data_IF_518270646362
#
_entry.id   IF_518270646362
#
_cell.length_a   1.000
_cell.length_b   1.000
_cell.length_c   1.000
_cell.angle_alpha   90.00
_cell.angle_beta   90.00
_cell.angle_gamma   90.00
#
_symmetry.space_group_name_H-M   'P 1'
#
loop_
_entity.id
_entity.type
_entity.pdbx_description
1 polymer ?
#
# COMPACT_ATOMS: atom_id res chain seq x y z
N UNK A 1 4.65 -3.39 18.04
CA UNK A 1 4.05 -2.12 17.37
C UNK A 1 4.79 -1.65 16.25
N UNK A 2 4.31 -2.24 14.96
CA UNK A 2 5.06 -1.92 13.86
C UNK A 2 4.66 -0.30 13.32
N UNK A 3 5.54 0.22 13.74
CA UNK A 3 6.11 1.71 13.31
C UNK A 3 5.98 1.85 11.87
N UNK A 4 4.78 2.25 11.43
CA UNK A 4 4.47 2.64 9.79
C UNK A 4 5.54 3.08 8.94
N UNK A 5 6.28 2.59 8.31
CA UNK A 5 7.48 3.07 7.58
C UNK A 5 7.24 4.68 7.60
N UNK A 6 7.56 5.69 8.15
CA UNK A 6 7.41 7.05 7.72
C UNK A 6 8.21 7.30 6.24
N UNK A 7 7.86 8.05 5.99
CA UNK A 7 8.66 8.13 4.23
C UNK A 7 9.24 8.56 4.19
N UNK A 8 10.62 7.95 5.02
CA UNK A 8 12.09 8.59 4.46
C UNK A 8 11.66 8.67 2.97
N UNK A 9 11.84 10.00 2.59
CA UNK A 9 12.10 10.66 1.34
C UNK A 9 13.91 10.12 1.18
N UNK A 10 14.12 9.50 0.48
CA UNK A 10 15.46 8.34 0.32
C UNK A 10 16.78 9.74 0.18
N UNK A 11 17.80 9.50 1.07
CA UNK A 11 19.03 10.42 0.47
C UNK A 11 19.36 10.28 -0.40
N UNK A 12 19.40 11.81 -0.84
CA UNK A 12 19.90 12.70 -2.33
C UNK A 12 21.27 11.20 -2.14
N UNK A 13 21.41 10.52 -3.35
CA UNK A 13 22.86 10.60 -3.76
C UNK A 13 23.89 11.31 -4.00
N UNK A 14 24.60 11.90 -3.58
CA UNK A 14 25.55 13.14 -4.30
C UNK A 14 25.25 13.17 -5.71
N UNK A 15 24.37 14.02 -6.34
CA UNK A 15 24.29 14.20 -7.40
C UNK A 15 25.61 14.95 -7.91
N UNK A 16 26.22 13.87 -8.75
CA UNK A 16 27.73 14.29 -9.71
C UNK A 16 27.07 15.34 -10.06
N UNK A 17 27.87 17.42 -9.91
CA UNK A 17 27.39 18.26 -10.59
C UNK A 17 27.89 18.04 -11.57
N UNK A 18 26.87 17.89 -12.82
CA UNK A 18 27.61 17.79 -14.04
C UNK A 18 26.52 19.99 -14.57
N UNK A 19 26.85 20.46 -13.74
CA UNK A 19 27.37 21.71 -14.23
C UNK A 19 27.95 22.08 -15.27
N UNK A 20 27.44 21.15 -16.29
CA UNK A 20 28.59 22.16 -17.50
C UNK A 20 28.44 23.40 -17.47
N UNK A 21 29.60 24.32 -17.19
CA UNK A 21 29.70 25.82 -17.20
C UNK A 21 29.38 26.35 -18.14
N UNK A 22 27.93 26.81 -17.96
CA UNK A 22 27.31 27.52 -19.19
C UNK A 22 28.22 29.14 -18.63
N UNK A 23 28.64 29.47 -19.73
CA UNK A 23 29.86 30.62 -20.35
C UNK A 23 29.23 31.95 -19.08
N UNK A 24 29.76 32.53 -18.35
CA UNK A 24 29.10 33.77 -17.66
C UNK A 24 28.73 34.56 -18.25
N UNK A 25 28.51 34.46 -19.70
CA UNK A 25 27.56 35.61 -20.65
C UNK A 25 26.37 35.34 -20.69
N UNK A 26 25.61 34.55 -19.95
CA UNK A 26 24.22 34.06 -20.51
C UNK A 26 23.56 34.07 -18.76
N UNK A 27 23.72 34.59 -17.85
CA UNK A 27 22.89 35.04 -16.28
C UNK A 27 21.51 35.18 -16.66
N UNK A 28 21.35 35.76 -17.84
CA UNK A 28 20.02 36.54 -18.12
C UNK A 28 18.69 35.23 -19.02
N UNK A 29 19.72 34.72 -19.42
CA UNK A 29 19.03 33.58 -20.34
C UNK A 29 18.61 32.77 -19.43
N UNK A 30 19.52 32.04 -18.66
CA UNK A 30 19.61 30.98 -17.44
C UNK A 30 18.31 31.35 -16.32
N UNK A 31 18.13 32.72 -15.80
CA UNK A 31 17.16 33.37 -15.66
C UNK A 31 15.89 32.50 -15.97
N UNK A 32 15.22 33.37 -17.03
CA UNK A 32 14.06 32.58 -17.82
C UNK A 32 14.14 31.51 -18.20
N UNK A 33 15.04 30.75 -18.21
CA UNK A 33 14.65 29.49 -18.64
C UNK A 33 14.71 28.27 -17.36
N UNK A 34 15.20 28.79 -16.55
CA UNK A 34 14.74 28.34 -14.83
C UNK A 34 13.78 28.99 -14.08
N UNK A 35 13.05 29.78 -14.55
CA UNK A 35 11.91 30.27 -14.20
C UNK A 35 10.53 29.48 -14.26
N UNK A 36 10.97 28.95 -15.96
CA UNK A 36 9.75 28.14 -16.87
C UNK A 36 9.75 26.52 -16.46
N UNK A 37 11.10 25.95 -15.84
CA UNK A 37 11.01 24.55 -15.53
C UNK A 37 11.31 24.58 -13.87
N UNK A 38 10.90 24.60 -12.98
CA UNK A 38 10.75 24.65 -11.64
C UNK A 38 11.26 22.85 -11.25
N UNK A 39 10.02 22.08 -11.87
CA UNK A 39 9.50 20.80 -11.64
C UNK A 39 9.37 20.16 -12.56
N UNK A 40 9.69 19.27 -12.68
CA UNK A 40 9.23 18.29 -13.91
C UNK A 40 8.58 16.36 -13.20
N UNK A 41 7.40 16.76 -13.37
CA UNK A 41 6.82 15.56 -12.28
C UNK A 41 6.55 13.92 -13.61
N UNK A 42 7.76 12.69 -13.21
CA UNK A 42 8.08 11.53 -13.68
C UNK A 42 6.47 10.58 -12.71
N UNK A 43 6.53 9.99 -14.16
CA UNK A 43 5.09 9.06 -13.09
C UNK A 43 5.19 7.71 -14.45
N UNK A 44 5.37 6.44 -13.37
CA UNK A 44 5.55 5.28 -14.63
C UNK A 44 4.66 4.49 -13.74
N UNK A 45 4.19 3.46 -14.29
CA UNK A 45 3.44 2.20 -13.86
C UNK A 45 3.92 1.01 -12.68
N UNK A 46 3.16 0.91 -11.27
CA UNK A 46 3.68 0.01 -10.52
C UNK A 46 3.77 -1.12 -10.68
N UNK A 47 5.49 -1.67 -10.13
CA UNK A 47 5.94 -2.93 -10.73
C UNK A 47 5.81 -3.74 -9.33
N UNK A 48 4.99 -5.04 -10.09
CA UNK A 48 5.28 -6.41 -8.94
C UNK A 48 6.25 -6.35 -8.11
N UNK A 49 5.85 -6.42 -6.77
CA UNK A 49 7.97 -6.60 -5.47
C UNK A 49 8.48 -5.53 -5.55
N UNK A 50 8.28 -4.67 -6.18
CA UNK A 50 9.24 -3.29 -5.93
C UNK A 50 8.74 -2.72 -4.60
N UNK A 51 10.13 -2.72 -3.86
CA UNK A 51 9.85 -1.99 -2.52
C UNK A 51 10.22 -0.41 -2.70
N UNK A 52 10.93 -0.22 -3.83
CA UNK A 52 11.29 1.15 -3.89
C UNK A 52 11.86 1.63 -5.72
N UNK A 53 12.12 2.53 -6.45
CA UNK A 53 12.56 2.95 -7.22
C UNK A 53 13.83 3.59 -7.20
N UNK A 54 14.65 3.69 -8.59
CA UNK A 54 15.67 4.58 -8.68
C UNK A 54 15.49 5.29 -9.93
N UNK A 55 15.41 6.57 -10.00
CA UNK A 55 15.18 7.39 -11.22
C UNK A 55 16.62 8.06 -11.34
N UNK A 56 17.16 7.50 -13.30
CA UNK A 56 18.08 7.84 -13.55
C UNK A 56 17.52 9.06 -14.70
N UNK A 57 18.52 10.61 -14.41
CA UNK A 57 18.30 11.10 -15.65
C UNK A 57 19.71 11.38 -16.59
N UNK A 58 19.19 11.74 -17.57
CA UNK A 58 20.25 11.56 -18.68
C UNK A 58 20.26 12.83 -19.44
N UNK A 59 21.46 13.50 -20.35
CA UNK A 59 21.61 14.08 -21.06
C UNK A 59 21.21 14.21 -22.48
N UNK A 60 21.25 12.46 -23.21
CA UNK A 60 21.05 12.36 -24.22
C UNK A 60 20.16 11.36 -24.50
N UNK A 61 19.50 11.14 -25.04
CA UNK A 61 18.33 9.84 -26.07
C UNK A 61 19.74 8.56 -26.35
N UNK A 62 20.80 8.57 -25.70
CA UNK A 62 21.68 7.12 -25.10
C UNK A 62 22.08 6.68 -24.01
N UNK A 63 22.02 5.47 -23.80
CA UNK A 63 22.13 4.73 -22.61
C UNK A 63 23.40 4.55 -22.26
N UNK A 64 24.41 5.55 -21.97
CA UNK A 64 25.81 5.57 -21.69
C UNK A 64 26.19 6.49 -20.57
N UNK A 65 26.78 4.98 -19.91
CA UNK A 65 27.06 6.04 -18.47
C UNK A 65 27.62 7.06 -18.73
N UNK A 66 28.27 8.07 -19.38
CA UNK A 66 28.84 9.32 -19.44
C UNK A 66 27.72 10.13 -19.72
N UNK A 67 26.39 10.03 -20.34
CA UNK A 67 24.96 10.46 -20.22
C UNK A 67 24.34 10.63 -18.78
N UNK A 68 24.93 9.76 -18.09
CA UNK A 68 24.15 9.91 -16.60
C UNK A 68 24.84 11.40 -16.15
N UNK A 69 23.36 11.86 -15.46
CA UNK A 69 23.66 13.48 -14.88
C UNK A 69 23.50 13.56 -13.47
N UNK A 70 22.15 12.43 -13.09
CA UNK A 70 22.26 12.38 -11.64
C UNK A 70 21.03 10.90 -11.68
N UNK A 71 21.08 10.13 -10.02
CA UNK A 71 20.39 8.70 -10.00
C UNK A 71 19.76 9.60 -8.45
N UNK A 72 18.36 9.46 -8.92
CA UNK A 72 17.63 9.62 -7.15
C UNK A 72 17.21 7.92 -6.67
N UNK A 73 17.47 7.53 -5.68
CA UNK A 73 17.36 6.43 -4.85
C UNK A 73 16.16 6.51 -3.79
N UNK A 74 15.06 5.52 -3.64
CA UNK A 74 14.89 5.71 -1.94
C UNK A 74 13.32 6.58 -2.66
N UNK A 75 12.78 6.19 -4.19
CA UNK A 75 11.58 6.76 -4.15
C UNK A 75 10.70 5.43 -3.79
N UNK A 76 9.67 5.73 -2.97
CA UNK A 76 8.67 4.64 -2.32
C UNK A 76 7.31 4.52 -3.17
N UNK A 77 7.12 5.44 -3.89
CA UNK A 77 5.86 5.98 -5.30
C UNK A 77 6.18 5.74 -6.29
N UNK A 78 5.02 5.51 -7.51
CA UNK A 78 5.36 5.41 -8.86
C UNK A 78 5.43 6.91 -9.35
N UNK A 79 5.71 7.46 -8.85
CA UNK A 79 5.75 9.25 -9.59
C UNK A 79 7.54 10.19 -8.61
N UNK A 80 7.58 10.73 -9.17
CA UNK A 80 8.25 11.32 -8.56
C UNK A 80 8.70 13.34 -9.10
N UNK A 81 8.65 14.28 -8.22
CA UNK A 81 8.93 15.49 -8.70
C UNK A 81 10.42 15.92 -8.63
N UNK A 82 11.06 15.86 -10.17
CA UNK A 82 12.57 16.33 -10.37
C UNK A 82 12.59 17.69 -10.39
N UNK A 83 13.59 18.37 -9.54
CA UNK A 83 14.00 19.78 -9.42
C UNK A 83 14.93 19.85 -10.55
N UNK A 84 13.84 20.78 -11.61
CA UNK A 84 14.90 21.16 -12.66
C UNK A 84 15.69 22.63 -12.80
N UNK A 85 15.79 23.13 -11.26
CA UNK A 85 16.15 24.26 -11.09
C UNK A 85 17.49 24.57 -12.08
N UNK A 86 18.44 23.46 -12.24
CA UNK A 86 19.95 23.61 -12.56
C UNK A 86 19.86 23.07 -14.29
N UNK A 87 18.44 23.09 -14.79
CA UNK A 87 18.41 22.64 -15.93
C UNK A 87 18.13 23.63 -16.77
N UNK A 88 18.77 23.37 -18.13
CA UNK A 88 18.49 24.44 -19.32
C UNK A 88 17.43 24.77 -19.79
N UNK A 89 16.66 23.34 -20.09
CA UNK A 89 15.42 22.86 -20.66
C UNK A 89 15.44 21.11 -20.85
N UNK A 90 14.03 21.11 -20.74
CA UNK A 90 13.44 19.56 -20.67
C UNK A 90 13.92 18.60 -22.14
N UNK A 91 14.11 19.65 -23.01
CA UNK A 91 14.04 19.10 -24.27
C UNK A 91 15.80 18.19 -24.24
N UNK A 92 16.59 18.24 -23.83
CA UNK A 92 18.40 18.14 -23.76
C UNK A 92 17.86 16.87 -22.81
N UNK A 93 17.02 16.18 -22.08
CA UNK A 93 17.18 15.26 -21.12
C UNK A 93 16.26 14.44 -21.05
N UNK A 94 16.53 13.08 -20.92
CA UNK A 94 15.75 11.80 -21.18
C UNK A 94 15.80 11.30 -19.56
N UNK A 95 14.98 10.32 -18.51
CA UNK A 95 15.26 9.80 -17.54
C UNK A 95 14.53 8.32 -18.27
N UNK A 96 14.70 7.12 -16.67
CA UNK A 96 14.37 6.08 -17.33
C UNK A 96 14.16 5.27 -15.21
N UNK A 97 13.59 4.66 -15.33
CA UNK A 97 13.28 4.30 -14.47
C UNK A 97 13.67 2.57 -13.83
N UNK A 98 14.20 2.33 -12.56
CA UNK A 98 14.63 0.81 -12.09
C UNK A 98 13.73 0.98 -10.96
N UNK A 99 12.80 -0.58 -10.98
CA UNK A 99 11.97 -0.72 -9.38
C UNK A 99 13.17 -2.07 -8.88
N UNK A 100 13.35 -1.64 -7.54
CA UNK A 100 14.37 -2.28 -6.44
C UNK A 100 13.45 -3.25 -5.78
N UNK A 101 14.11 -4.69 -5.19
CA UNK A 101 13.47 -4.93 -4.13
C UNK A 101 14.06 -4.39 -2.75
N UNK A 102 14.00 -5.12 -1.83
CA UNK A 102 14.12 -4.44 -0.19
C UNK A 102 15.80 -4.57 0.14
N UNK A 103 16.64 -5.18 -0.73
CA UNK A 103 17.76 -5.52 -0.40
C UNK A 103 18.54 -4.43 -1.50
N UNK A 104 17.35 -3.48 -2.09
CA UNK A 104 18.28 -2.66 -3.28
C UNK A 104 18.90 -3.54 -4.76
N UNK A 105 18.69 -4.63 -4.77
CA UNK A 105 18.59 -5.21 -5.98
C UNK A 105 17.44 -4.61 -6.87
N UNK A 106 18.27 -4.77 -8.31
CA UNK A 106 17.04 -4.48 -9.50
C UNK A 106 16.11 -5.68 -9.85
N UNK A 107 14.59 -5.39 -9.60
CA UNK A 107 13.67 -6.97 -10.07
C UNK A 107 14.03 -6.61 -11.49
N UNK A 108 13.71 -5.69 -12.45
CA UNK A 108 13.97 -5.62 -13.72
C UNK A 108 15.44 -4.40 -14.20
N UNK A 109 15.41 -4.31 -15.19
CA UNK A 109 16.55 -3.77 -15.86
C UNK A 109 15.74 -2.25 -16.10
N UNK A 110 16.39 -1.19 -16.63
CA UNK A 110 15.88 0.27 -16.16
C UNK A 110 15.16 0.17 -17.70
N UNK A 111 13.85 1.10 -17.59
CA UNK A 111 12.61 1.14 -18.81
C UNK A 111 13.51 1.90 -19.81
N UNK A 112 13.33 2.11 -20.45
CA UNK A 112 13.34 2.64 -21.80
C UNK A 112 13.54 4.04 -21.62
N UNK A 113 14.08 5.19 -21.89
CA UNK A 113 14.67 6.62 -21.71
C UNK A 113 13.15 7.04 -22.20
N UNK A 114 12.53 7.88 -21.86
CA UNK A 114 11.94 9.01 -22.29
C UNK A 114 12.35 10.16 -21.87
N UNK A 115 11.61 10.82 -22.81
CA UNK A 115 12.32 12.63 -23.05
C UNK A 115 11.50 13.07 -21.93
N UNK A 116 12.01 13.81 -21.10
CA UNK A 116 11.73 15.32 -20.08
C UNK A 116 10.58 15.78 -20.28
N UNK A 117 10.63 16.40 -21.82
CA UNK A 117 9.24 17.41 -22.40
C UNK A 117 8.29 16.69 -22.42
N UNK A 118 7.59 15.95 -22.39
CA UNK A 118 6.83 14.83 -22.79
C UNK A 118 6.31 14.56 -21.22
N UNK A 119 6.70 15.10 -20.15
CA UNK A 119 6.36 14.97 -18.73
C UNK A 119 5.61 15.99 -18.45
N UNK A 120 4.67 16.04 -17.25
CA UNK A 120 4.37 16.89 -16.96
C UNK A 120 5.10 18.19 -16.17
N UNK A 121 5.08 19.49 -17.06
CA UNK A 121 6.04 20.47 -16.17
C UNK A 121 5.33 21.99 -15.21
N UNK A 122 6.42 21.82 -13.92
CA UNK A 122 5.33 22.65 -13.09
C UNK A 122 4.49 21.88 -12.76
N UNK A 123 4.35 20.76 -12.00
CA UNK A 123 3.08 20.45 -11.51
C UNK A 123 2.50 21.27 -10.35
N UNK A 124 1.08 21.84 -9.97
CA UNK A 124 0.73 22.77 -9.37
C UNK A 124 0.30 22.31 -8.04
N UNK A 125 0.03 20.92 -7.94
CA UNK A 125 -0.54 20.26 -6.82
C UNK A 125 0.06 18.66 -6.96
N UNK A 126 0.32 17.70 -5.77
CA UNK A 126 0.41 16.72 -5.26
C UNK A 126 -0.57 15.29 -6.39
N UNK A 127 0.14 14.03 -6.77
CA UNK A 127 -1.12 13.45 -7.52
C UNK A 127 -1.38 12.28 -6.44
N UNK A 128 -2.70 11.95 -6.15
CA UNK A 128 -3.01 10.56 -5.73
C UNK A 128 -2.24 9.35 -6.67
N UNK A 129 -2.08 8.62 -5.74
CA UNK A 129 -1.47 7.18 -6.79
C UNK A 129 -1.95 6.03 -6.10
N UNK A 130 -3.45 6.35 -5.42
CA UNK A 130 -4.34 5.19 -4.93
C UNK A 130 -5.42 4.64 -6.25
N UNK A 131 -5.33 3.55 -6.30
CA UNK A 131 -5.65 2.97 -7.41
C UNK A 131 -7.54 2.33 -6.42
N UNK A 132 -8.19 3.02 -5.71
CA UNK A 132 -9.70 2.52 -5.21
C UNK A 132 -10.98 2.17 -5.72
N UNK A 133 -10.86 3.42 -7.14
CA UNK A 133 -11.68 2.85 -8.34
C UNK A 133 -11.52 1.30 -8.79
N UNK A 134 -10.53 1.05 -9.10
CA UNK A 134 -10.89 -0.22 -10.22
C UNK A 134 -10.89 -1.64 -8.74
N UNK A 135 -11.48 -0.84 -7.62
CA UNK A 135 -11.65 -2.29 -6.61
C UNK A 135 -13.32 -2.58 -6.06
N UNK A 136 -13.50 -3.67 -6.54
CA UNK A 136 -14.80 -3.59 -6.21
C UNK A 136 -15.40 -3.53 -4.82
N UNK A 137 -14.60 -3.31 -3.63
CA UNK A 137 -14.81 -2.60 -3.15
C UNK A 137 -13.58 -1.68 -2.09
N UNK A 138 -13.94 -0.52 -1.65
CA UNK A 138 -13.24 0.27 -0.94
C UNK A 138 -12.56 -0.51 0.72
N UNK A 139 -11.43 -0.34 0.96
CA UNK A 139 -10.89 -0.92 2.11
C UNK A 139 -11.79 -0.16 3.11
N UNK A 140 -12.32 -0.59 4.48
CA UNK A 140 -12.68 0.32 5.08
C UNK A 140 -11.71 1.44 6.00
N UNK A 141 -10.28 0.99 5.94
CA UNK A 141 -10.06 1.91 6.84
C UNK A 141 -8.55 2.04 4.82
N UNK A 142 -9.20 3.68 4.03
CA UNK A 142 -8.15 3.18 3.07
C UNK A 142 -6.89 4.15 3.44
N UNK A 143 -5.69 3.97 2.65
CA UNK A 143 -4.93 4.30 3.12
C UNK A 143 -4.82 5.04 1.46
N UNK A 144 -4.16 6.50 1.86
CA UNK A 144 -4.31 7.69 0.62
C UNK A 144 -2.61 8.30 0.69
N UNK A 145 -2.13 7.97 -0.39
CA UNK A 145 -0.98 7.76 -1.34
C UNK A 145 -1.06 9.16 -2.24
N UNK A 146 0.36 9.60 -2.71
CA UNK A 146 0.38 10.94 -3.35
C UNK A 146 1.66 11.01 -3.81
N UNK A 147 2.31 11.31 -4.81
CA UNK A 147 3.59 11.34 -5.29
C UNK A 147 3.79 13.14 -4.40
N UNK A 148 5.11 12.92 -4.05
CA UNK A 148 5.21 14.03 -3.15
C UNK A 148 5.84 15.12 -3.68
N UNK A 149 5.23 16.73 -3.58
CA UNK A 149 5.82 18.04 -4.24
C UNK A 149 7.06 18.49 -4.02
N UNK A 150 7.62 18.68 -4.90
CA UNK A 150 8.97 19.70 -4.82
C UNK A 150 8.86 20.77 -3.52
N UNK A 151 9.58 20.43 -2.38
CA UNK A 151 9.44 21.56 -1.19
C UNK A 151 8.33 20.90 -0.23
N UNK A 152 7.41 19.93 -0.50
CA UNK A 152 6.43 19.83 0.35
C UNK A 152 6.91 19.32 1.53
N UNK A 153 6.77 19.46 2.61
CA UNK A 153 6.97 18.32 3.58
C UNK A 153 5.48 17.94 4.40
N UNK A 154 4.67 18.95 4.35
CA UNK A 154 3.26 18.78 4.96
C UNK A 154 2.17 18.49 3.93
N UNK A 155 1.25 17.60 4.56
CA UNK A 155 0.22 17.33 3.38
C UNK A 155 -0.86 17.44 4.17
N UNK A 156 -1.95 18.24 3.49
CA UNK A 156 -3.48 18.00 4.30
C UNK A 156 -4.18 17.47 2.96
N UNK A 157 -5.03 16.47 3.55
CA UNK A 157 -5.86 15.65 2.89
C UNK A 157 -7.27 16.34 3.35
N UNK A 158 -7.99 16.15 1.93
CA UNK A 158 -10.08 16.57 2.71
C UNK A 158 -10.50 15.03 2.09
N UNK A 159 -11.25 14.65 2.63
CA UNK A 159 -12.65 13.89 2.39
C UNK A 159 -13.98 14.93 2.59
N UNK A 160 -14.39 14.19 0.93
CA UNK A 160 -15.95 14.76 1.30
C UNK A 160 -16.65 13.68 0.15
N UNK A 161 -18.20 13.80 0.28
CA UNK A 161 -19.11 13.30 -0.49
C UNK A 161 -19.74 14.24 -0.93
N UNK A 162 -20.90 13.60 -1.90
CA UNK A 162 -21.99 14.66 -2.65
C UNK A 162 -23.14 13.99 -1.71
N UNK A 163 -24.02 15.38 -1.34
CA UNK A 163 -24.89 15.20 -0.41
C UNK A 163 -26.32 16.70 -1.29
N UNK A 164 -26.93 16.19 -1.75
CA UNK A 164 -27.88 16.52 -2.33
C UNK A 164 -27.27 17.60 -3.34
N UNK A 165 -27.08 17.19 -4.34
CA UNK A 165 -25.26 17.39 -5.32
C UNK A 165 -24.88 18.63 -5.07
N UNK A 166 -24.19 18.65 -3.92
CA UNK A 166 -23.06 19.44 -3.19
C UNK A 166 -22.16 18.64 -2.77
N UNK A 167 -21.43 19.24 -2.47
CA UNK A 167 -20.11 18.37 -1.96
C UNK A 167 -19.98 18.76 -0.13
N UNK A 168 -19.89 17.76 0.59
CA UNK A 168 -19.65 18.09 1.91
C UNK A 168 -18.20 17.42 2.43
N UNK A 169 -17.32 18.27 2.99
CA UNK A 169 -16.62 17.85 3.56
C UNK A 169 -16.94 17.11 5.06
N UNK A 170 -16.35 16.12 5.20
CA UNK A 170 -16.65 15.08 5.91
C UNK A 170 -15.10 14.71 7.07
N UNK A 171 -14.41 14.81 6.32
CA UNK A 171 -12.92 14.87 7.02
C UNK A 171 -12.04 15.97 6.11
N UNK A 172 -11.39 16.55 7.55
CA UNK A 172 -9.74 17.21 7.31
C UNK A 172 -9.08 16.44 8.14
N UNK A 173 -7.07 16.56 7.60
CA UNK A 173 -6.22 16.10 8.11
C UNK A 173 -5.05 16.16 8.07
N UNK A 174 -3.97 16.75 8.15
CA UNK A 174 -2.30 16.74 8.01
C UNK A 174 -1.78 15.83 8.76
N UNK A 175 -0.69 15.43 7.23
CA UNK A 175 0.66 14.48 7.54
C UNK A 175 1.58 14.93 7.47
N UNK A 176 2.52 14.48 7.81
CA UNK A 176 4.36 14.45 6.98
C UNK A 176 4.03 13.64 6.33
N UNK A 177 4.82 13.73 5.41
CA UNK A 177 5.16 12.37 4.05
C UNK A 177 4.49 12.09 2.89
N UNK A 178 4.19 11.15 2.28
CA UNK A 178 3.57 11.21 1.26
C UNK A 178 2.60 9.90 0.95
N UNK A 179 1.84 9.41 2.43
CA UNK A 179 0.77 8.45 3.12
C UNK A 179 0.28 8.52 4.22
N UNK A 180 -0.68 8.69 4.22
CA UNK A 180 -1.52 8.61 5.40
C UNK A 180 -2.26 7.42 5.47
N UNK A 181 -2.35 6.85 6.71
CA UNK A 181 -3.22 5.76 7.03
C UNK A 181 -4.49 6.09 8.07
N UNK A 182 -5.67 5.83 7.23
CA UNK A 182 -7.31 6.23 7.97
C UNK A 182 -7.15 5.13 9.18
N UNK A 183 -7.78 6.16 9.91
CA UNK A 183 -8.08 5.55 11.14
C UNK A 183 -9.34 5.95 11.59
N UNK A 184 -10.39 6.18 10.19
CA UNK A 184 -11.74 6.26 10.40
C UNK A 184 -11.84 5.32 9.50
N UNK A 185 -13.07 4.43 10.28
CA UNK A 185 -13.53 3.45 9.34
C UNK A 185 -15.03 4.41 8.05
N UNK A 186 -15.11 4.02 7.24
CA UNK A 186 -16.35 4.39 6.40
C UNK A 186 -17.22 3.38 5.99
N UNK A 187 -18.33 3.37 6.85
CA UNK A 187 -19.27 2.47 6.82
C UNK A 187 -20.32 2.41 5.96
N UNK A 188 -20.62 4.26 5.95
CA UNK A 188 -21.91 5.02 5.65
C UNK A 188 -21.76 4.93 4.17
N UNK A 189 -23.15 4.44 2.93
CA UNK A 189 -23.13 4.04 1.92
C UNK A 189 -23.19 5.25 1.06
N UNK A 190 -22.11 5.47 0.16
CA UNK A 190 -22.15 6.99 -1.08
C UNK A 190 -20.60 6.57 -1.96
N UNK A 191 -20.42 7.49 -2.69
CA UNK A 191 -19.23 8.10 -3.52
C UNK A 191 -18.85 9.47 -2.82
N UNK A 192 -17.72 8.98 -2.56
CA UNK A 192 -16.68 9.84 -1.44
C UNK A 192 -15.68 9.91 -2.53
N UNK A 193 -14.77 11.24 -2.36
CA UNK A 193 -14.17 12.25 -2.97
C UNK A 193 -13.14 12.37 -2.29
N UNK A 194 -11.94 12.61 -2.16
CA UNK A 194 -10.07 12.81 -1.61
C UNK A 194 -9.33 13.74 -2.39
N UNK A 195 -8.84 14.87 -1.96
CA UNK A 195 -7.65 15.46 -2.58
C UNK A 195 -6.74 15.52 -1.47
N UNK A 196 -5.60 15.94 -1.83
CA UNK A 196 -4.14 16.60 -1.04
C UNK A 196 -4.01 17.91 -1.53
N UNK A 197 -3.32 18.57 -0.89
CA UNK A 197 -2.39 19.53 -1.05
C UNK A 197 -0.90 19.62 -0.17
N UNK A 198 0.04 20.58 -0.76
CA UNK A 198 0.90 20.56 0.31
C UNK A 198 1.12 21.52 0.70
N UNK A 199 2.28 21.78 1.91
CA UNK A 199 3.16 22.63 2.61
C UNK A 199 4.02 22.59 2.63
N UNK A 200 5.28 23.55 2.29
CA UNK A 200 6.65 24.12 2.88
C UNK A 200 6.50 23.88 4.25
N UNK A 201 7.63 23.38 4.88
CA UNK A 201 8.28 23.39 6.47
C UNK A 201 7.59 25.13 6.88
N UNK A 202 7.88 25.54 6.40
CA UNK A 202 7.44 27.43 6.76
C UNK A 202 5.88 27.70 6.91
N UNK A 203 5.43 26.91 6.03
CA UNK A 203 3.57 26.84 5.65
C UNK A 203 3.57 28.07 4.82
N UNK A 204 4.50 28.85 4.11
CA UNK A 204 4.58 29.97 3.59
C UNK A 204 4.28 29.57 1.77
N UNK A 205 4.40 28.28 1.84
CA UNK A 205 4.14 27.73 0.10
C UNK A 205 2.97 26.48 0.30
N UNK A 206 1.80 27.05 -0.01
CA UNK A 206 0.73 26.15 -0.36
C UNK A 206 0.47 25.71 -1.72
N UNK A 207 0.25 24.43 -2.12
CA UNK A 207 0.12 24.05 -3.30
C UNK A 207 -1.54 24.41 -3.63
N UNK A 208 -1.79 24.48 -5.02
CA UNK A 208 -3.16 23.83 -5.56
C UNK A 208 -4.20 22.03 -4.27
N UNK A 209 -5.08 22.26 -4.51
CA UNK A 209 -5.76 20.94 -4.66
C UNK A 209 -5.41 19.89 -5.33
N UNK A 210 -5.06 18.80 -5.62
CA UNK A 210 -5.29 17.88 -6.17
C UNK A 210 -5.87 17.36 -6.89
N UNK A 211 -6.65 17.04 -8.84
CA UNK A 211 -7.37 16.34 -8.90
C UNK A 211 -7.91 15.32 -8.15
N UNK A 212 -9.32 15.28 -7.75
CA UNK A 212 -10.37 14.39 -6.67
C UNK A 212 -9.74 12.70 -7.31
N UNK A 213 -9.39 12.21 -6.02
CA UNK A 213 -9.49 10.78 -6.77
C UNK A 213 -10.81 10.19 -5.75
N UNK A 214 -11.55 9.07 -6.51
CA UNK A 214 -13.07 8.71 -5.55
C UNK A 214 -12.57 6.99 -4.96
N UNK A 215 -13.36 6.56 -4.34
CA UNK A 215 -13.76 5.39 -3.93
C UNK A 215 -15.21 5.36 -3.41
N UNK A 216 -16.00 4.63 -3.79
CA UNK A 216 -17.56 3.84 -3.32
C UNK A 216 -17.43 2.80 -2.52
N UNK A 217 -18.23 3.28 -1.38
CA UNK A 217 -18.76 2.95 -0.04
C UNK A 217 -19.97 2.30 -0.24
N UNK A 218 -19.85 1.18 -0.38
CA UNK A 218 -21.39 -0.19 -0.72
C UNK A 218 -21.57 -0.67 1.05
N UNK A 219 -22.95 -0.87 0.25
CA UNK A 219 -23.68 -1.71 1.96
C UNK A 219 -24.83 -1.93 1.40
N UNK A 220 -25.44 -3.25 1.62
CA UNK A 220 -24.62 -4.13 1.96
C UNK A 220 -23.76 -4.94 1.52
N UNK A 221 -22.65 -5.79 1.81
CA UNK A 221 -22.23 -6.48 1.09
C UNK A 221 -22.28 -8.05 1.13
N UNK A 222 -22.13 -9.03 0.54
CA UNK A 222 -22.17 -10.47 0.57
C UNK A 222 -21.49 -10.95 1.57
N UNK A 223 -19.96 -10.78 0.95
CA UNK A 223 -18.50 -11.18 1.50
C UNK A 223 -18.22 -10.32 2.53
N UNK A 224 -17.36 -10.24 3.21
CA UNK A 224 -16.88 -9.59 3.90
C UNK A 224 -15.29 -10.27 4.56
N UNK A 225 -14.02 -9.29 4.71
CA UNK A 225 -12.76 -9.50 5.38
C UNK A 225 -12.26 -9.17 6.50
N UNK A 226 -12.32 -9.81 7.53
CA UNK A 226 -11.91 -9.32 8.97
C UNK A 226 -10.39 -9.88 9.05
N UNK A 227 -9.51 -8.88 9.27
CA UNK A 227 -7.98 -9.14 10.11
C UNK A 227 -7.23 -8.29 10.14
N UNK A 228 -6.05 -8.52 10.22
CA UNK A 228 -4.60 -7.49 10.09
C UNK A 228 -4.04 -6.88 9.32
N UNK A 229 -2.46 -6.68 9.14
CA UNK A 229 -2.26 -6.02 8.07
C UNK A 229 -2.11 -6.59 6.59
N UNK A 230 -2.12 -7.73 7.28
CA UNK A 230 -2.26 -8.80 5.55
C UNK A 230 -3.41 -8.62 4.87
N UNK A 231 -4.55 -8.18 5.57
CA UNK A 231 -6.01 -7.78 4.63
C UNK A 231 -5.66 -6.58 4.67
N UNK A 232 -5.25 -5.36 5.20
CA UNK A 232 -5.32 -4.34 5.07
C UNK A 232 -4.77 -3.96 4.19
N UNK A 233 -3.58 -4.15 3.19
CA UNK A 233 -3.03 -4.45 2.45
C UNK A 233 -2.36 -2.91 2.87
N UNK A 234 -0.94 -2.47 1.67
CA UNK A 234 -0.53 -1.55 1.88
C UNK A 234 0.18 -1.22 3.21
N UNK A 235 1.83 -0.61 3.11
CA UNK A 235 2.14 -0.21 4.54
C UNK A 235 2.84 -1.40 4.96
N UNK A 236 3.16 -2.41 4.41
CA UNK A 236 4.54 -3.29 4.44
C UNK A 236 5.31 -2.31 3.64
N UNK A 237 6.65 -3.12 4.37
CA UNK A 237 8.00 -2.45 4.01
C UNK A 237 7.88 -2.85 1.80
N UNK A 238 7.74 -4.52 2.06
CA UNK A 238 7.39 -4.49 0.26
C UNK A 238 6.52 -3.93 -0.13
N UNK A 239 5.45 -3.86 -0.08
CA UNK A 239 4.05 -2.89 -0.60
C UNK A 239 4.67 -0.94 -0.77
N UNK A 240 4.46 -0.50 -1.88
CA UNK A 240 3.86 0.86 -1.91
C UNK A 240 2.99 1.06 -1.89
N UNK A 241 1.96 2.22 -0.82
CA UNK A 241 0.85 2.01 0.12
C UNK A 241 -0.20 2.41 -1.40
N UNK A 242 -1.36 1.84 -1.48
CA UNK A 242 -2.28 2.20 -2.08
C UNK A 242 -2.33 1.35 -3.01
N UNK A 243 -1.47 0.53 -3.50
CA UNK A 243 -1.58 -0.33 -4.60
C UNK A 243 -2.35 -1.80 -4.50
N UNK A 244 -3.32 -1.99 -5.28
CA UNK A 244 -4.43 -2.98 -5.19
C UNK A 244 -3.80 -4.54 -5.54
N UNK A 245 -2.24 -4.19 -5.45
CA UNK A 245 -1.70 -5.42 -6.61
C UNK A 245 -1.16 -6.30 -4.87
N UNK A 246 -1.38 -5.41 -3.74
CA UNK A 246 -1.03 -5.64 -2.64
C UNK A 246 -2.08 -5.79 -1.55
N UNK A 247 -2.74 -6.14 -1.81
CA UNK A 247 -4.60 -6.55 -1.66
C UNK A 247 -5.20 -8.09 -2.05
N UNK A 248 -5.20 -8.79 -1.44
CA UNK A 248 -5.07 -10.09 -1.17
C UNK A 248 -6.85 -10.33 -2.24
N UNK A 249 -7.67 -9.41 -1.93
CA UNK A 249 -9.30 -9.67 -2.21
C UNK A 249 -9.35 -9.32 -3.59
N UNK A 250 -8.36 -8.73 -4.21
CA UNK A 250 -8.48 -7.93 -5.82
C UNK A 250 -8.01 -9.14 -6.67
N UNK A 251 -7.36 -10.17 -6.19
CA UNK A 251 -7.39 -11.65 -6.67
C UNK A 251 -8.36 -12.59 -6.35
N UNK A 252 -9.28 -12.24 -6.05
CA UNK A 252 -10.76 -12.84 -5.41
C UNK A 252 -11.67 -12.72 -6.88
N UNK A 253 -12.69 -13.92 -7.04
CA UNK A 253 -13.45 -13.59 -8.48
C UNK A 253 -14.88 -12.57 -7.52
N UNK A 254 -15.07 -13.40 -6.07
CA UNK A 254 -15.60 -12.79 -5.79
C UNK A 254 -15.96 -11.64 -4.77
N UNK A 255 -16.63 -10.31 -4.91
CA UNK A 255 -16.27 -9.41 -4.28
C UNK A 255 -16.38 -9.37 -2.85
N UNK A 256 -15.29 -8.72 -2.55
CA UNK A 256 -14.66 -8.86 -0.99
C UNK A 256 -14.53 -7.49 -0.10
N UNK A 257 -15.25 -7.22 0.81
CA UNK A 257 -14.75 -5.87 1.28
C UNK A 257 -14.28 -5.91 2.62
N UNK A 258 -12.97 -5.40 2.27
CA UNK A 258 -12.06 -5.28 3.02
C UNK A 258 -11.99 -4.56 4.37
N UNK A 259 -12.18 -5.33 5.92
CA UNK A 259 -12.29 -4.47 7.12
C UNK A 259 -10.71 -4.75 7.82
N UNK A 260 -9.72 -4.90 7.37
CA UNK A 260 -8.37 -5.09 7.83
C UNK A 260 -8.05 -4.11 8.24
N UNK A 261 -7.61 -4.20 9.55
CA UNK A 261 -6.23 -2.87 10.04
C UNK A 261 -5.26 -3.28 10.47
N UNK A 262 -4.19 -2.33 9.82
CA UNK A 262 -3.13 -3.02 10.32
C UNK A 262 -2.37 -2.76 11.80
N UNK A 263 -1.75 -4.22 12.03
CA UNK A 263 -1.18 -4.11 13.58
C UNK A 263 -2.44 -4.94 14.34
N UNK A 264 -3.14 -5.06 13.97
CA UNK A 264 -4.50 -5.84 14.91
C UNK A 264 -3.45 -7.47 15.32
N UNK A 265 -4.14 -7.24 16.43
CA UNK A 265 -4.41 -8.84 17.35
C UNK A 265 -5.71 -9.12 17.20
N UNK A 266 -6.00 -10.52 17.17
CA UNK A 266 -7.08 -11.09 17.41
C UNK A 266 -8.11 -11.00 18.42
N UNK A 267 -7.47 -10.00 19.18
CA UNK A 267 -8.31 -8.91 20.69
C UNK A 267 -8.85 -7.74 20.15
N UNK A 268 -7.99 -7.24 19.46
CA UNK A 268 -7.91 -5.85 18.56
C UNK A 268 -9.70 -6.39 17.41
N UNK A 269 -9.25 -6.97 17.08
CA UNK A 269 -10.93 -7.81 15.40
C UNK A 269 -11.65 -7.57 16.52
N UNK A 270 -11.64 -8.85 17.51
CA UNK A 270 -13.14 -9.03 17.94
C UNK A 270 -13.46 -7.38 18.85
N UNK A 271 -12.77 -6.94 19.53
CA UNK A 271 -13.18 -5.36 20.08
C UNK A 271 -13.73 -4.43 18.66
N UNK A 272 -13.36 -4.52 17.52
CA UNK A 272 -14.20 -3.27 16.30
C UNK A 272 -15.40 -4.06 15.56
N UNK A 273 -15.74 -5.68 16.01
CA UNK A 273 -16.31 -6.07 15.33
C UNK A 273 -17.74 -5.89 14.95
N UNK A 274 -18.43 -5.55 16.10
CA UNK A 274 -19.62 -4.61 16.01
C UNK A 274 -19.60 -3.32 15.40
N UNK A 275 -18.76 -2.43 15.34
CA UNK A 275 -18.60 -1.66 14.79
C UNK A 275 -18.14 -1.40 13.16
N UNK A 276 -17.63 -2.40 12.71
CA UNK A 276 -16.96 -2.55 11.67
C UNK A 276 -17.52 -3.35 10.90
N UNK A 277 -17.81 -4.74 11.19
CA UNK A 277 -18.47 -5.57 10.17
C UNK A 277 -19.89 -5.79 10.17
N UNK A 278 -20.71 -5.48 11.63
CA UNK A 278 -22.13 -5.54 11.46
C UNK A 278 -22.55 -4.36 10.37
N UNK A 279 -22.30 -3.00 10.21
CA UNK A 279 -23.11 -2.45 9.72
C UNK A 279 -22.72 -2.46 7.79
N UNK A 280 -22.04 -3.61 7.18
CA UNK A 280 -22.19 -4.32 6.41
C UNK A 280 -23.12 -5.12 6.10
N UNK A 281 -23.65 -5.82 7.28
CA UNK A 281 -23.97 -6.95 7.52
C UNK A 281 -24.16 -7.94 6.28
N UNK A 282 -22.60 -8.72 6.43
CA UNK A 282 -22.50 -9.63 5.58
C UNK A 282 -23.27 -10.84 5.88
N UNK A 283 -22.93 -11.62 4.49
CA UNK A 283 -23.63 -13.28 5.00
C UNK A 283 -22.43 -14.11 5.23
N UNK A 284 -21.12 -13.87 5.07
CA UNK A 284 -20.01 -15.01 5.43
C UNK A 284 -19.25 -13.44 5.87
N UNK A 285 -18.04 -13.77 6.62
CA UNK A 285 -16.87 -12.86 7.23
C UNK A 285 -15.93 -14.11 7.19
N UNK A 286 -14.51 -13.76 6.22
CA UNK A 286 -13.14 -14.07 5.81
C UNK A 286 -12.85 -13.53 7.06
N UNK A 287 -12.43 -14.73 8.41
CA UNK A 287 -11.17 -13.98 9.16
C UNK A 287 -10.42 -14.33 9.56
N UNK A 288 -9.11 -13.76 9.22
CA UNK A 288 -7.52 -13.79 9.01
C UNK A 288 -6.79 -13.10 9.96
N UNK A 289 -6.42 -13.79 10.78
CA UNK A 289 -5.31 -12.87 12.07
C UNK A 289 -4.51 -13.96 13.42
N UNK A 290 -3.76 -13.89 13.98
CA UNK A 290 -3.08 -14.35 14.94
C UNK A 290 -1.73 -14.22 14.45
N UNK A 291 -1.05 -13.95 13.43
CA UNK A 291 0.24 -13.56 13.45
C UNK A 291 0.86 -12.61 14.03
N UNK A 292 0.54 -11.73 14.65
CA UNK A 292 0.69 -10.34 15.36
C UNK A 292 0.61 -11.01 16.95
N UNK A 293 -0.06 -12.21 17.28
CA UNK A 293 -0.45 -12.46 18.55
C UNK A 293 0.78 -13.66 18.73
N UNK A 294 0.90 -14.75 17.95
CA UNK A 294 1.92 -15.56 18.02
C UNK A 294 3.54 -15.48 18.05
N UNK A 295 3.38 -14.49 16.83
CA UNK A 295 5.02 -13.84 16.63
C UNK A 295 5.49 -12.86 17.85
N UNK A 296 4.46 -12.42 18.87
CA UNK A 296 5.04 -11.39 20.15
C UNK A 296 4.66 -12.43 21.59
N UNK A 297 4.80 -13.50 21.15
CA UNK A 297 4.49 -14.65 22.36
C UNK A 297 3.10 -15.57 22.60
N UNK A 298 2.19 -15.00 22.20
CA UNK A 298 0.94 -15.41 22.92
C UNK A 298 1.11 -17.14 22.31
N UNK A 299 -0.03 -17.37 22.85
CA UNK A 299 -0.12 -19.09 23.15
C UNK A 299 -1.52 -19.17 22.06
N UNK A 300 -0.75 -19.97 21.33
CA UNK A 300 -2.68 -20.47 20.36
C UNK A 300 -3.78 -20.71 21.32
N UNK A 301 -4.38 -21.04 22.52
CA UNK A 301 -4.64 -21.02 23.51
C UNK A 301 -5.63 -19.85 23.07
N UNK A 302 -4.94 -18.79 23.51
CA UNK A 302 -5.55 -17.22 23.82
C UNK A 302 -5.82 -16.75 22.59
N UNK A 303 -4.75 -17.37 21.64
CA UNK A 303 -5.73 -17.03 19.99
C UNK A 303 -6.79 -17.18 19.84
N UNK A 304 -7.05 -18.55 19.81
CA UNK A 304 -8.16 -19.41 19.63
C UNK A 304 -9.38 -18.79 20.33
N UNK A 305 -9.28 -18.15 21.56
CA UNK A 305 -10.25 -17.74 22.44
C UNK A 305 -10.73 -16.58 22.01
N UNK A 306 -10.40 -15.91 21.11
CA UNK A 306 -10.63 -14.40 20.33
C UNK A 306 -11.27 -14.45 19.08
N UNK A 307 -10.76 -15.58 18.46
CA UNK A 307 -11.52 -16.40 17.10
C UNK A 307 -12.63 -17.11 17.58
N UNK A 308 -12.90 -17.50 18.65
CA UNK A 308 -14.22 -17.93 18.70
C UNK A 308 -15.36 -17.28 19.37
N UNK A 309 -14.78 -15.57 20.25
CA UNK A 309 -15.63 -14.50 20.22
C UNK A 309 -16.20 -14.35 19.09
N UNK A 310 -15.56 -14.24 18.46
CA UNK A 310 -15.44 -13.40 16.62
C UNK A 310 -16.49 -14.32 16.09
N UNK A 311 -16.52 -15.80 16.27
CA UNK A 311 -17.59 -16.39 15.19
C UNK A 311 -18.63 -17.01 16.33
N UNK A 312 -18.45 -16.58 17.34
CA UNK A 312 -19.63 -16.52 18.37
C UNK A 312 -20.70 -15.44 17.80
N UNK A 313 -20.10 -14.32 17.66
CA UNK A 313 -20.80 -12.70 17.34
C UNK A 313 -21.27 -12.83 15.77
N UNK A 314 -20.42 -13.98 14.72
CA UNK A 314 -20.85 -14.06 12.93
C UNK A 314 -22.72 -14.76 13.47
N UNK A 315 -22.18 -15.51 14.55
CA UNK A 315 -23.77 -16.75 14.53
C UNK A 315 -24.50 -16.31 14.96
N UNK A 316 -24.51 -15.05 16.07
CA UNK A 316 -25.27 -14.83 16.87
C UNK A 316 -26.49 -13.85 15.24
N UNK A 317 -25.46 -12.84 14.82
CA UNK A 317 -26.23 -12.01 13.25
C UNK A 317 -26.13 -12.72 12.05
N UNK A 318 -26.58 -13.88 12.42
CA UNK A 318 -26.72 -14.33 11.17
C UNK A 318 -25.82 -14.22 10.36
N UNK A 319 -24.23 -14.38 10.48
CA UNK A 319 -23.23 -14.47 9.52
C UNK A 319 -22.27 -16.19 9.87
N UNK A 320 -22.12 -16.49 8.60
CA UNK A 320 -21.37 -17.63 8.75
C UNK A 320 -19.54 -17.10 8.89
N UNK A 321 -18.60 -17.61 9.52
CA UNK A 321 -17.48 -17.52 9.45
C UNK A 321 -16.96 -18.67 9.02
N UNK A 322 -15.96 -18.26 8.39
CA UNK A 322 -15.28 -18.64 7.31
C UNK A 322 -13.69 -18.50 7.51
N UNK A 323 -12.77 -19.74 8.93
CA UNK A 323 -11.53 -19.17 9.41
C UNK A 323 -10.21 -19.25 8.41
N UNK A 324 -9.62 -18.44 7.76
CA UNK A 324 -8.65 -18.51 6.98
C UNK A 324 -6.85 -19.16 7.95
N UNK A 325 -6.45 -20.16 7.40
CA UNK A 325 -5.41 -20.17 8.26
C UNK A 325 -4.26 -19.40 8.25
N UNK A 326 -3.40 -18.88 9.89
CA UNK A 326 -2.07 -18.24 9.74
C UNK A 326 -1.18 -18.52 8.87
N UNK A 327 -0.88 -17.45 8.35
CA UNK A 327 0.45 -17.25 7.59
C UNK A 327 1.53 -17.70 8.72
N UNK A 328 2.48 -18.50 8.08
CA UNK A 328 3.91 -18.65 9.22
C UNK A 328 4.95 -17.29 8.64
N UNK A 329 5.64 -16.82 8.93
CA UNK A 329 7.08 -15.85 8.90
C UNK A 329 7.90 -16.22 8.88
N UNK A 330 8.96 -15.58 7.95
CA UNK A 330 10.41 -16.10 7.89
C UNK A 330 11.25 -14.47 8.75
N UNK A 331 11.80 -15.27 9.87
CA UNK A 331 12.37 -14.89 10.75
C UNK A 331 13.62 -14.26 10.29
N UNK A 332 14.87 -15.19 8.88
CA UNK A 332 15.34 -14.26 8.15
C UNK A 332 15.45 -12.95 7.80
N UNK A 333 14.36 -12.71 7.16
CA UNK A 333 14.18 -11.70 6.27
C UNK A 333 13.91 -10.57 7.30
N UNK A 334 12.70 -11.09 8.31
CA UNK A 334 12.83 -10.10 9.89
C UNK A 334 13.93 -9.51 10.30
N UNK A 335 15.05 -9.76 10.46
CA UNK A 335 16.40 -9.29 10.89
C UNK A 335 17.08 -8.95 10.09
N UNK A 336 16.20 -8.33 8.81
CA UNK A 336 16.64 -7.32 7.91
C UNK A 336 16.18 -6.01 8.34
N UNK A 337 15.36 -6.15 8.66
CA UNK A 337 14.57 -4.88 9.50
C UNK A 337 14.39 -4.36 10.85
N UNK A 338 14.91 -3.26 10.88
CA UNK A 338 14.75 -2.54 12.46
C UNK A 338 13.45 -2.57 13.06
N UNK A 339 12.64 -1.88 12.39
CA UNK A 339 10.80 -2.31 12.57
C UNK A 339 10.32 -2.95 13.12
N UNK A 340 10.76 -4.45 12.74
CA UNK A 340 9.95 -4.87 12.56
C UNK A 340 10.70 -5.94 13.73
N UNK A 341 9.96 -6.45 14.97
CA UNK A 341 10.42 -6.81 16.40
C UNK A 341 10.78 -8.78 16.07
N UNK A 342 11.72 -9.24 16.88
CA UNK A 342 12.21 -10.19 16.64
C UNK A 342 11.83 -11.40 16.90
N UNK A 343 10.50 -12.47 16.74
CA UNK A 343 9.46 -13.36 16.72
C UNK A 343 10.25 -13.78 18.31
N UNK A 344 9.07 -14.35 18.66
CA UNK A 344 9.37 -15.12 20.08
C UNK A 344 9.72 -16.35 19.14
N UNK A 345 10.19 -17.15 20.16
CA UNK A 345 11.07 -17.89 19.93
C UNK A 345 9.93 -19.21 19.91
N UNK A 346 8.45 -19.68 20.36
CA UNK A 346 7.90 -20.60 20.00
C UNK A 346 7.01 -20.41 18.86
N UNK A 347 7.43 -19.19 17.92
CA UNK A 347 5.75 -18.81 17.36
C UNK A 347 5.92 -19.71 16.10
N UNK A 348 6.80 -21.29 15.55
CA UNK A 348 6.22 -22.07 14.95
C UNK A 348 5.07 -23.02 15.65
N UNK A 349 5.24 -23.16 16.88
CA UNK A 349 4.78 -24.15 17.33
C UNK A 349 3.40 -23.42 17.84
N UNK A 350 3.05 -22.37 18.29
CA UNK A 350 1.84 -21.69 18.63
C UNK A 350 1.39 -21.47 17.30
N UNK A 351 2.18 -21.22 15.96
CA UNK A 351 1.50 -20.69 14.52
C UNK A 351 0.33 -22.35 14.05
N UNK A 352 1.65 -23.28 14.55
CA UNK A 352 0.63 -24.96 13.89
C UNK A 352 -0.26 -25.47 15.03
N UNK A 353 0.05 -24.99 16.40
CA UNK A 353 -1.58 -25.25 16.51
C UNK A 353 -2.93 -24.64 16.64
N UNK A 354 -2.42 -23.24 16.19
CA UNK A 354 -3.81 -22.72 15.78
C UNK A 354 -4.34 -23.20 14.65
N UNK A 355 -3.28 -23.19 13.29
CA UNK A 355 -4.08 -23.23 12.30
C UNK A 355 -4.75 -24.62 12.72
N UNK A 356 -4.06 -25.65 13.43
CA UNK A 356 -5.16 -27.03 13.85
C UNK A 356 -6.01 -27.19 13.63
N UNK A 357 -6.27 -25.87 15.32
CA UNK A 357 -7.45 -25.17 15.24
C UNK A 357 -8.47 -25.01 14.46
N UNK A 358 -7.93 -24.21 13.77
CA UNK A 358 -8.72 -23.31 12.58
C UNK A 358 -9.09 -24.55 11.37
N UNK A 359 -8.41 -25.44 11.32
CA UNK A 359 -8.77 -26.46 10.14
C UNK A 359 -9.99 -27.39 10.77
N UNK A 360 -9.72 -27.58 12.08
CA UNK A 360 -10.81 -28.50 12.75
C UNK A 360 -12.58 -27.78 12.69
N UNK A 361 -12.62 -26.28 12.35
CA UNK A 361 -13.56 -25.82 12.40
C UNK A 361 -14.52 -26.40 11.06
N UNK A 362 -15.79 -25.57 11.14
CA UNK A 362 -16.77 -25.78 9.94
C UNK A 362 -16.91 -25.27 8.53
N UNK A 363 -16.27 -24.53 8.93
CA UNK A 363 -15.85 -23.56 7.62
C UNK A 363 -14.42 -23.47 8.10
N UNK A 364 -13.06 -23.90 6.76
CA UNK A 364 -11.91 -23.37 7.37
C UNK A 364 -10.86 -23.21 5.91
N UNK A 365 -10.34 -22.59 5.52
CA UNK A 365 -9.41 -22.66 3.97
C UNK A 365 -8.12 -22.33 4.64
N UNK A 366 -7.47 -23.27 3.99
CA UNK A 366 -5.83 -23.11 4.26
C UNK A 366 -5.27 -22.31 3.39
N UNK A 367 -5.01 -21.26 3.59
CA UNK A 367 -3.76 -20.30 3.13
C UNK A 367 -2.32 -20.53 2.80
N UNK A 368 -2.03 -21.01 4.21
CA UNK A 368 -0.74 -20.77 4.90
C UNK A 368 0.17 -21.84 4.41
N UNK A 369 -0.47 -23.22 3.95
CA UNK A 369 0.40 -24.04 3.25
C UNK A 369 0.89 -23.62 1.68
N UNK A 370 0.41 -22.98 0.81
CA UNK A 370 0.61 -22.60 -0.54
C UNK A 370 2.28 -21.85 -0.34
N UNK A 371 2.10 -21.01 0.59
CA UNK A 371 3.43 -20.22 1.17
C UNK A 371 4.18 -20.59 2.09
N UNK A 372 4.04 -21.82 2.45
CA UNK A 372 4.83 -22.54 3.41
C UNK A 372 5.92 -23.47 2.86
N UNK A 373 7.38 -23.00 3.40
CA UNK A 373 8.11 -23.84 2.50
C UNK A 373 8.77 -25.25 3.44
N UNK A 374 9.47 -25.93 3.01
CA UNK A 374 10.00 -27.34 3.83
C UNK A 374 10.21 -27.41 5.07
N UNK A 375 10.74 -25.86 5.99
CA UNK A 375 11.40 -25.95 7.22
C UNK A 375 9.85 -25.28 7.85
N UNK A 376 8.78 -24.73 7.46
CA UNK A 376 8.17 -23.93 7.78
C UNK A 376 7.81 -22.61 8.04
N UNK A 377 8.95 -22.10 7.62
CA UNK A 377 8.82 -20.78 7.05
C UNK A 377 7.74 -20.17 5.77
N UNK A 378 7.85 -18.77 5.64
CA UNK A 378 6.79 -18.19 5.07
C UNK A 378 8.23 -18.05 3.85
N UNK A 379 7.52 -18.44 2.44
CA UNK A 379 8.67 -19.11 1.72
C UNK A 379 9.25 -17.01 0.84
N UNK A 380 10.44 -17.44 0.62
CA UNK A 380 11.11 -16.47 -0.23
C UNK A 380 10.60 -15.67 -0.94
N UNK A 381 10.13 -16.31 -1.83
CA UNK A 381 9.24 -15.73 -2.85
C UNK A 381 7.87 -14.75 -2.20
N UNK A 382 7.54 -15.34 -1.41
CA UNK A 382 5.81 -14.98 -0.97
C UNK A 382 6.28 -13.71 -0.11
N UNK A 383 7.32 -13.22 0.04
CA UNK A 383 7.71 -12.59 1.27
C UNK A 383 9.00 -11.46 0.64
N UNK A 384 8.81 -10.12 1.19
CA UNK A 384 10.50 -8.99 1.23
C UNK A 384 10.52 -9.00 2.26
N UNK A 385 9.74 -9.01 3.79
CA UNK A 385 10.11 -8.49 5.07
C UNK A 385 9.94 -9.73 5.76
N UNK A 386 9.46 -10.91 5.59
CA UNK A 386 9.43 -11.96 6.35
C UNK A 386 8.27 -11.98 6.89
N UNK A 387 7.49 -11.13 6.96
CA UNK A 387 6.15 -11.02 7.76
C UNK A 387 4.56 -10.89 6.92
N UNK A 388 5.38 -9.93 6.38
CA UNK A 388 3.81 -9.51 4.83
C UNK A 388 4.10 -10.15 3.79
N UNK A 389 2.91 -11.31 3.15
CA UNK A 389 2.84 -11.64 1.98
C UNK A 389 2.91 -10.66 1.19
N UNK A 390 4.15 -10.77 -0.18
CA UNK A 390 3.71 -9.66 -0.93
C UNK A 390 2.40 -10.07 -2.78
N UNK A 391 3.16 -9.79 -3.26
CA UNK A 391 2.01 -10.27 -4.87
C UNK A 391 1.83 -11.33 -4.48
N UNK A 392 3.00 -11.96 -4.86
CA UNK A 392 2.54 -13.70 -4.89
C UNK A 392 1.56 -14.16 -3.95
N UNK A 393 2.25 -13.66 -2.58
CA UNK A 393 1.53 -14.19 -1.49
C UNK A 393 -0.03 -13.55 -1.49
N UNK A 394 -0.38 -12.45 -1.94
CA UNK A 394 -1.39 -11.61 -2.20
C UNK A 394 -1.97 -12.65 -2.96
N UNK A 395 -1.71 -12.84 -4.05
CA UNK A 395 -2.18 -13.96 -5.18
C UNK A 395 -2.83 -15.03 -4.70
N UNK A 396 -1.75 -16.28 -3.70
CA UNK A 396 -2.10 -17.52 -3.46
C UNK A 396 -3.47 -17.18 -2.25
N UNK A 397 -3.53 -16.04 -1.57
CA UNK A 397 -4.64 -16.03 -0.29
C UNK A 397 -5.81 -15.58 -1.19
N UNK A 398 -5.81 -14.70 -2.53
CA UNK A 398 -7.30 -14.39 -2.72
C UNK A 398 -7.73 -15.24 -3.93
N UNK A 399 -6.80 -16.46 -4.48
CA UNK A 399 -7.38 -17.19 -4.97
C UNK A 399 -7.74 -18.45 -4.29
N UNK A 400 -7.01 -18.75 -3.43
CA UNK A 400 -7.37 -19.96 -2.65
C UNK A 400 -8.91 -19.69 -1.77
N UNK A 401 -8.88 -18.17 -0.98
CA UNK A 401 -10.11 -17.88 -0.80
C UNK A 401 -11.10 -17.71 -1.65
N UNK A 402 -11.29 -17.43 -2.83
CA UNK A 402 -12.26 -17.49 -3.94
C UNK A 402 -12.35 -18.51 -4.20
N UNK A 403 -11.85 -19.49 -4.71
CA UNK A 403 -12.04 -21.03 -4.58
C UNK A 403 -12.91 -21.47 -4.01
N UNK A 404 -12.55 -21.64 -2.14
CA UNK A 404 -13.11 -21.92 -1.47
C UNK A 404 -14.45 -21.53 -1.14
N UNK A 405 -14.68 -20.53 -1.22
CA UNK A 405 -15.86 -19.52 -1.13
C UNK A 405 -16.98 -20.11 -2.43
N UNK A 406 -16.30 -19.92 -3.34
CA UNK A 406 -17.30 -20.83 -4.65
C UNK A 406 -17.61 -22.20 -4.35
N UNK A 407 -17.15 -23.12 -4.01
CA UNK A 407 -17.22 -24.57 -4.23
C UNK A 407 -18.23 -24.61 -2.74
N UNK A 408 -17.54 -24.03 -1.41
CA UNK A 408 -18.52 -24.46 0.25
C UNK A 408 -19.92 -23.71 -0.38
N UNK A 409 -20.21 -23.00 -1.16
CA UNK A 409 -21.63 -21.83 -0.83
C UNK A 409 -21.88 -21.96 -2.73
N UNK A 410 -22.42 -22.57 -3.36
CA UNK A 410 -22.43 -22.27 -5.00
C UNK A 410 -24.17 -21.68 -5.21
N UNK A 411 -24.76 -21.58 -3.98
CA UNK A 411 -26.10 -21.37 -3.93
C UNK A 411 -26.16 -19.72 -3.45
N UNK A 412 -25.33 -19.59 -2.84
CA UNK A 412 -25.24 -17.44 -1.95
C UNK A 412 -24.59 -16.43 -3.53
N UNK A 413 -24.91 -17.25 -4.93
CA UNK A 413 -24.79 -16.13 -6.29
C UNK A 413 -23.58 -15.06 -5.39
N UNK A 414 -22.53 -15.60 -4.94
CA UNK A 414 -21.52 -14.59 -4.88
C UNK A 414 -20.38 -13.93 -5.64
N UNK A 415 -20.61 -14.23 -6.63
CA UNK A 415 -20.15 -13.89 -7.79
C UNK A 415 -20.60 -11.80 -8.62
N UNK A 416 -21.78 -11.78 -7.79
CA UNK A 416 -22.35 -10.93 -7.78
C UNK A 416 -22.62 -9.78 -6.45
N UNK A 417 -22.09 -8.30 -7.07
CA UNK A 417 -22.20 -7.39 -5.77
C UNK A 417 -23.49 -7.72 -4.89
#
# INVERSE_FOLDING_TARGET
DITRPGNQQGSEDKTVDVVESASRTDTKVRKYITDYLKTVRLSWEPVPGAVSYQVAIMRANKNLPENVVSVKRGIFTNGYELDTSVMRTAKDYYWKVCPLDASGKYIKLYSDLQPLVDQELNPKAPKPTTEFESMAYAPLYPVFSWVPAKDGKYYDIRVYREENGKPVVIRELSTEGSVYYEDAGYTWPGKYYWQVRSRNESGTHISEWSTPSWFQVSNPVKVAALGDSITHGGGAVSTPPGYVMYNWETYSQVPIKNLGYSGDTVAAMDARFEADVLPFHPKILVIMGGVNDFRSGAMAQDIIYYLQQIGNKCRMHGIIPVYATATPINPHFIANWSYITTPAVDWKEQQVLLNQWIMSQQYAVDVASGMTDCYGLLMDEATTDGLHPDVLGKKLIGETISDYLLRTFPGKNLLAK
#
